data_IF_883968316897
#
_entry.id   IF_883968316897
#
_cell.length_a   1.000
_cell.length_b   1.000
_cell.length_c   1.000
_cell.angle_alpha   90.00
_cell.angle_beta   90.00
_cell.angle_gamma   90.00
#
_symmetry.space_group_name_H-M   'P 1'
#
loop_
_entity.id
_entity.type
_entity.pdbx_description
1 polymer ?
#
# COMPACT_ATOMS: atom_id res chain seq x y z
N UNK A 1 5.99 19.92 5.85
CA UNK A 1 5.41 18.86 6.54
C UNK A 1 5.69 17.53 6.05
N UNK A 2 5.40 16.52 6.28
CA UNK A 2 6.36 14.92 6.20
C UNK A 2 5.06 14.43 6.50
N UNK A 3 5.47 13.20 5.77
CA UNK A 3 4.28 11.62 5.50
C UNK A 3 4.74 10.89 6.45
N UNK A 4 4.16 10.17 7.68
CA UNK A 4 4.60 8.73 7.83
C UNK A 4 3.80 7.89 7.20
N UNK A 5 5.09 6.89 6.45
CA UNK A 5 3.94 5.76 6.19
C UNK A 5 4.13 4.42 6.73
N UNK A 6 3.14 3.68 6.60
CA UNK A 6 3.58 1.78 6.89
C UNK A 6 2.98 1.04 5.80
N UNK A 7 3.44 -0.01 5.83
CA UNK A 7 2.25 -1.16 4.93
C UNK A 7 2.54 -2.17 6.17
N UNK A 8 0.66 -2.37 6.52
CA UNK A 8 0.24 -3.04 7.28
C UNK A 8 -0.10 -4.18 7.16
N UNK A 9 -0.07 -4.33 6.16
CA UNK A 9 -0.02 -6.10 5.09
C UNK A 9 -0.38 -5.59 3.65
N UNK A 10 0.85 -6.37 2.95
CA UNK A 10 0.44 -6.53 1.62
C UNK A 10 0.88 -7.73 0.86
N UNK A 11 0.11 -8.21 0.12
CA UNK A 11 -0.64 -9.40 -0.81
C UNK A 11 -1.91 -9.67 -0.66
N UNK A 12 -1.94 -10.79 -1.59
CA UNK A 12 -3.53 -11.79 -1.77
C UNK A 12 -4.38 -11.96 -0.31
N UNK A 13 -3.47 -12.15 0.87
CA UNK A 13 -3.89 -12.41 1.55
C UNK A 13 -4.16 -11.27 2.55
N UNK A 14 -4.30 -9.70 2.13
CA UNK A 14 -5.07 -8.65 2.64
C UNK A 14 -3.76 -7.44 2.15
N UNK A 15 -4.30 -6.34 1.69
CA UNK A 15 -3.55 -5.10 1.76
C UNK A 15 -4.20 -4.00 2.73
N UNK A 16 -3.15 -3.17 3.29
CA UNK A 16 -3.38 -2.07 3.90
C UNK A 16 -2.36 -1.09 4.29
N UNK A 17 -2.22 0.12 3.77
CA UNK A 17 -1.19 0.91 4.06
C UNK A 17 -1.84 2.16 4.26
N UNK A 18 -1.27 2.69 5.30
CA UNK A 18 -1.33 3.72 6.18
C UNK A 18 -0.42 4.78 6.11
N UNK A 19 -1.05 5.98 5.65
CA UNK A 19 -0.10 6.90 5.22
C UNK A 19 -0.87 8.13 5.88
N UNK A 20 0.10 8.99 7.08
CA UNK A 20 -0.43 9.52 7.79
C UNK A 20 0.53 11.36 8.08
N UNK A 21 0.19 12.20 8.93
CA UNK A 21 0.78 13.31 9.45
C UNK A 21 1.04 13.17 11.13
N UNK A 22 1.33 13.87 11.61
CA UNK A 22 1.35 14.25 13.22
C UNK A 22 -0.51 14.43 13.23
N UNK A 23 -0.91 14.75 12.49
CA UNK A 23 -2.65 15.42 13.20
C UNK A 23 -3.49 14.02 12.72
N UNK A 24 -3.58 13.93 11.62
CA UNK A 24 -4.39 12.63 10.62
C UNK A 24 -3.62 11.89 10.02
N UNK A 25 -4.19 10.57 9.50
CA UNK A 25 -3.91 9.61 8.90
C UNK A 25 -5.14 8.90 7.59
N UNK A 26 -4.67 8.42 6.94
CA UNK A 26 -5.85 7.87 5.89
C UNK A 26 -5.43 6.42 6.10
N UNK A 27 -6.38 5.43 5.27
CA UNK A 27 -5.75 4.36 5.06
C UNK A 27 -6.24 4.11 3.78
N UNK A 28 -5.16 3.68 2.69
CA UNK A 28 -5.57 2.65 1.38
C UNK A 28 -5.64 1.48 1.65
N UNK A 29 -7.02 0.80 1.30
CA UNK A 29 -7.51 -0.43 1.87
C UNK A 29 -7.41 -1.02 2.82
N UNK A 30 -8.17 -1.98 3.63
CA UNK A 30 -8.46 -2.29 4.51
C UNK A 30 -8.80 -4.20 4.47
N UNK A 31 -7.87 -4.77 3.75
CA UNK A 31 -7.97 -5.60 3.44
C UNK A 31 -7.95 -7.39 4.65
N UNK A 32 -7.23 -6.69 5.68
CA UNK A 32 -7.17 -7.45 6.89
C UNK A 32 -8.23 -7.63 7.77
N UNK A 33 -8.62 -8.31 8.82
CA UNK A 33 -9.80 -7.80 9.93
C UNK A 33 -9.23 -6.84 10.23
N UNK A 34 -10.38 -5.87 10.83
CA UNK A 34 -10.14 -4.83 11.95
C UNK A 34 -9.42 -5.27 13.10
N UNK A 35 -9.30 -6.43 13.38
CA UNK A 35 -8.72 -6.61 14.93
C UNK A 35 -7.13 -6.97 14.16
N UNK A 36 -6.80 -7.08 13.17
CA UNK A 36 -5.47 -7.23 12.81
C UNK A 36 -4.53 -5.86 12.53
N UNK A 37 -5.90 -5.10 11.88
CA UNK A 37 -5.35 -3.44 11.73
C UNK A 37 -4.97 -2.23 12.90
N UNK A 38 -6.04 -2.91 14.19
CA UNK A 38 -5.59 -2.34 14.86
C UNK A 38 -4.46 -3.20 15.87
N UNK A 39 -4.15 -4.33 15.66
CA UNK A 39 -3.11 -4.97 16.12
C UNK A 39 -1.68 -4.51 15.81
N UNK A 40 -1.49 -4.55 14.11
CA UNK A 40 -0.39 -3.98 14.08
C UNK A 40 -0.16 -2.53 13.70
N UNK A 41 -1.19 -1.60 13.70
CA UNK A 41 -1.14 -0.12 14.46
C UNK A 41 -0.59 -0.41 15.39
N UNK A 42 -1.54 -0.79 16.72
CA UNK A 42 -0.75 -0.60 18.39
C UNK A 42 0.69 -1.24 18.32
N UNK A 43 1.42 -1.92 17.30
CA UNK A 43 2.91 -2.27 17.69
C UNK A 43 3.63 -1.41 16.62
N UNK A 44 3.26 -0.83 16.18
CA UNK A 44 3.48 0.46 15.05
C UNK A 44 3.46 1.76 15.94
N UNK A 45 2.95 1.71 17.77
CA UNK A 45 2.54 2.81 17.82
C UNK A 45 1.91 3.81 17.33
N UNK A 46 1.28 3.53 16.57
CA UNK A 46 0.08 4.43 15.34
C UNK A 46 -1.34 4.45 15.86
N UNK A 47 -1.96 5.21 16.48
CA UNK A 47 -3.33 5.72 16.70
C UNK A 47 -4.30 5.31 15.75
N UNK A 48 -5.54 4.54 15.72
CA UNK A 48 -6.75 4.53 14.90
C UNK A 48 -7.47 5.46 15.42
N UNK A 49 -7.20 6.70 15.93
CA UNK A 49 -8.11 8.05 16.19
C UNK A 49 -7.38 8.86 15.36
N UNK A 50 -6.43 8.69 14.85
CA UNK A 50 -5.93 9.70 13.94
C UNK A 50 -6.43 9.20 12.33
N UNK A 51 -6.54 8.20 11.91
CA UNK A 51 -7.23 8.09 11.10
C UNK A 51 -8.70 8.03 10.84
N UNK A 52 -8.96 8.88 9.57
CA UNK A 52 -9.85 10.14 9.70
C UNK A 52 -10.93 9.22 8.25
N UNK A 53 -10.14 8.56 7.31
CA UNK A 53 -10.67 8.13 6.01
C UNK A 53 -10.29 6.83 5.22
N UNK A 54 -11.39 6.01 5.42
CA UNK A 54 -10.54 4.61 4.31
C UNK A 54 -10.49 4.96 2.87
N UNK A 55 -9.65 4.80 1.82
CA UNK A 55 -9.99 4.88 0.42
C UNK A 55 -9.83 3.57 0.16
N UNK A 56 -10.96 3.05 -0.98
CA UNK A 56 -10.81 1.91 -1.59
C UNK A 56 -10.67 2.02 -3.20
N UNK A 57 -9.70 1.02 -3.31
CA UNK A 57 -8.77 1.35 -4.91
C UNK A 57 -9.69 0.12 -5.67
N UNK A 58 -10.55 -1.08 -5.42
CA UNK A 58 -11.06 -1.75 -6.12
C UNK A 58 -11.73 -3.07 -5.39
N UNK A 59 -12.78 -3.69 -5.27
CA UNK A 59 -13.94 -4.46 -4.55
C UNK A 59 -13.01 -6.05 -4.19
N UNK A 60 -12.10 -6.53 -4.90
CA UNK A 60 -11.39 -7.64 -4.30
C UNK A 60 -11.38 -7.44 -2.40
N UNK A 61 -11.34 -9.01 -2.35
CA UNK A 61 -11.63 -9.40 -1.06
C UNK A 61 -10.30 -9.11 -0.07
N UNK A 62 -9.24 -9.10 -0.81
CA UNK A 62 -8.15 -8.77 -0.06
C UNK A 62 -7.81 -7.13 -0.07
N UNK A 63 -8.53 -6.58 -0.40
CA UNK A 63 -8.20 -5.34 -0.62
C UNK A 63 -9.96 -4.69 0.67
N UNK A 64 -11.06 -4.90 1.08
CA UNK A 64 -12.20 -4.30 1.70
C UNK A 64 -12.11 -5.37 2.68
N UNK A 65 -12.26 -6.99 3.29
CA UNK A 65 -12.34 -7.82 4.28
C UNK A 65 -12.93 -6.86 5.76
N UNK A 66 -11.79 -5.84 5.72
CA UNK A 66 -11.59 -5.35 7.26
C UNK A 66 -12.43 -4.26 7.11
N UNK A 67 -12.89 -3.58 5.99
CA UNK A 67 -13.65 -2.17 6.18
C UNK A 67 -15.06 -2.15 6.50
N UNK A 68 -15.81 -3.03 6.16
CA UNK A 68 -17.31 -2.74 7.15
C UNK A 68 -17.00 -2.85 8.64
N UNK A 69 -16.45 -3.48 9.47
CA UNK A 69 -16.00 -3.55 10.73
C UNK A 69 -15.09 -2.37 10.90
N UNK A 70 -14.13 -1.89 10.62
CA UNK A 70 -13.50 -0.48 10.87
C UNK A 70 -14.18 0.43 10.39
N UNK A 71 -14.94 0.96 9.44
CA UNK A 71 -15.73 2.09 9.45
C UNK A 71 -16.65 2.39 10.67
N UNK A 72 -17.39 1.07 10.49
CA UNK A 72 -18.62 1.24 11.80
C UNK A 72 -18.23 1.08 12.95
N UNK A 73 -17.15 1.14 13.52
CA UNK A 73 -16.28 0.76 14.76
C UNK A 73 -15.80 1.83 15.52
N UNK A 74 -14.76 2.81 14.22
CA UNK A 74 -14.09 3.65 14.33
C UNK A 74 -15.12 4.87 13.60
N UNK A 75 -16.21 4.65 13.50
CA UNK A 75 -16.70 6.21 12.40
C UNK A 75 -16.27 6.55 11.23
N UNK A 76 -15.68 5.64 10.53
CA UNK A 76 -14.74 6.01 9.15
C UNK A 76 -15.18 6.66 8.25
N UNK A 77 -15.27 7.50 7.67
CA UNK A 77 -15.83 7.62 6.30
C UNK A 77 -15.07 6.61 5.40
N UNK A 78 -15.61 6.39 4.39
CA UNK A 78 -15.34 5.24 3.55
C UNK A 78 -15.71 5.36 2.11
N UNK A 79 -14.59 6.16 1.71
CA UNK A 79 -14.30 6.77 -0.15
C UNK A 79 -13.99 5.95 -1.26
N UNK A 80 -15.14 5.47 -1.55
CA UNK A 80 -15.52 4.17 -2.93
C UNK A 80 -16.22 4.72 -3.71
N UNK A 81 -15.60 4.33 -5.06
CA UNK A 81 -16.64 4.47 -6.51
C UNK A 81 -18.16 3.73 -6.36
N UNK A 82 -18.74 4.46 -6.80
CA UNK A 82 -20.53 3.52 -7.03
C UNK A 82 -20.08 2.47 -7.37
N UNK A 83 -19.43 1.86 -8.60
CA UNK A 83 -18.98 0.59 -9.43
C UNK A 83 -18.37 -0.25 -8.56
N UNK A 84 -17.40 0.19 -7.41
CA UNK A 84 -17.28 -0.46 -6.75
C UNK A 84 -17.73 -1.36 -5.61
N UNK A 85 -18.32 -0.33 -5.41
CA UNK A 85 -19.37 -0.39 -4.19
C UNK A 85 -20.65 -1.69 -4.52
N UNK A 86 -20.98 -1.01 -5.46
CA UNK A 86 -21.68 -2.22 -6.06
C UNK A 86 -21.36 -3.77 -6.27
N UNK A 87 -20.36 -3.93 -6.83
CA UNK A 87 -19.27 -5.02 -6.76
C UNK A 87 -19.35 -5.71 -5.65
N UNK A 88 -18.85 -4.85 -4.40
CA UNK A 88 -18.33 -5.24 -3.62
C UNK A 88 -18.92 -6.46 -2.14
N UNK A 89 -20.11 -6.27 -2.28
CA UNK A 89 -20.95 -6.99 -1.31
C UNK A 89 -20.84 -5.81 -0.38
N UNK A 90 -20.01 -4.96 0.04
CA UNK A 90 -19.80 -4.46 1.40
C UNK A 90 -21.37 -4.09 1.46
N UNK A 91 -21.83 -4.04 3.10
CA UNK A 91 -22.65 -3.34 3.74
C UNK A 91 -22.42 -2.58 4.52
N UNK A 92 -22.34 -1.17 4.31
CA UNK A 92 -21.69 -0.17 4.79
C UNK A 92 -23.18 1.17 5.63
N UNK A 93 -22.76 1.95 6.55
CA UNK A 93 -23.64 3.05 6.80
C UNK A 93 -23.66 4.03 5.91
N UNK A 94 -24.64 4.37 5.54
CA UNK A 94 -24.74 5.28 4.39
C UNK A 94 -24.41 6.65 4.76
N UNK A 95 -24.08 7.21 5.92
CA UNK A 95 -23.54 8.31 6.10
C UNK A 95 -22.01 8.25 6.09
N UNK A 96 -21.50 7.13 6.22
CA UNK A 96 -19.88 7.15 6.40
C UNK A 96 -19.70 6.66 4.62
N UNK A 97 -20.73 6.08 3.76
CA UNK A 97 -19.91 6.06 2.37
C UNK A 97 -20.06 7.56 1.57
N UNK A 98 -18.76 7.74 0.74
CA UNK A 98 -18.58 8.69 0.17
C UNK A 98 -18.28 8.78 -1.11
N UNK A 99 -18.50 9.06 -2.45
CA UNK A 99 -17.77 8.71 -3.15
C UNK A 99 -16.40 9.71 -4.09
N UNK A 100 -15.18 9.37 -4.99
CA UNK A 100 -14.50 9.83 -5.23
C UNK A 100 -14.21 9.80 -6.84
N UNK A 101 -13.87 10.84 -7.88
CA UNK A 101 -13.59 10.63 -8.92
C UNK A 101 -11.94 10.79 -9.22
N UNK A 102 -11.60 10.14 -10.59
CA UNK A 102 -10.38 9.84 -11.01
C UNK A 102 -10.04 11.46 -11.16
N UNK A 103 -9.14 11.59 -11.01
CA UNK A 103 -8.07 13.01 -11.09
C UNK A 103 -8.80 14.40 -10.50
N UNK A 104 -10.05 14.28 -9.54
CA UNK A 104 -10.54 15.36 -8.67
C UNK A 104 -9.84 14.92 -6.91
N UNK A 105 -9.35 15.79 -6.63
CA UNK A 105 -8.48 15.52 -5.16
C UNK A 105 -9.93 15.41 -4.45
N UNK A 106 -9.45 14.95 -3.09
CA UNK A 106 -10.43 14.79 -1.92
C UNK A 106 -9.30 14.62 -0.83
N UNK A 107 -9.68 16.01 0.06
CA UNK A 107 -8.62 16.56 1.14
C UNK A 107 -9.26 16.45 2.18
N UNK A 108 -8.57 16.05 3.14
CA UNK A 108 -8.71 15.18 4.39
C UNK A 108 -7.53 16.02 5.39
N UNK A 109 -7.93 17.01 6.34
CA UNK A 109 -7.61 17.76 6.96
C UNK A 109 -6.09 18.66 5.99
N UNK A 110 -4.86 18.06 6.07
CA UNK A 110 -3.87 18.87 5.29
C UNK A 110 -3.43 17.69 4.40
N UNK A 111 -3.90 16.55 4.26
CA UNK A 111 -3.32 15.36 3.14
C UNK A 111 -4.80 15.73 2.05
N UNK A 112 -3.94 15.72 0.76
CA UNK A 112 -4.89 15.52 -0.24
C UNK A 112 -4.60 14.24 -0.59
N UNK A 113 -5.62 13.55 -1.75
CA UNK A 113 -5.62 12.54 -2.01
C UNK A 113 -6.27 12.27 -3.81
N UNK A 114 -5.52 11.80 -4.26
CA UNK A 114 -5.69 12.09 -5.88
C UNK A 114 -6.11 10.76 -6.67
N UNK A 115 -7.12 10.15 -6.89
CA UNK A 115 -6.78 9.15 -7.78
C UNK A 115 -6.91 9.11 -8.64
N UNK A 116 -6.59 7.65 -9.36
CA UNK A 116 -6.41 7.81 -11.19
C UNK A 116 -6.53 6.50 -11.40
N UNK A 117 -6.99 6.09 -13.06
CA UNK A 117 -7.09 4.88 -12.78
C UNK A 117 -6.25 4.29 -13.45
N UNK A 118 -6.20 2.48 -13.23
CA UNK A 118 -5.26 1.67 -13.81
C UNK A 118 -6.09 0.67 -14.35
N UNK A 119 -5.37 -0.17 -15.10
CA UNK A 119 -5.27 -1.60 -15.74
C UNK A 119 -5.68 -2.76 -14.61
N UNK A 120 -6.73 -3.45 -14.41
CA UNK A 120 -6.99 -4.43 -13.58
C UNK A 120 -8.30 -4.86 -13.46
N UNK A 121 -8.34 -6.32 -13.39
CA UNK A 121 -9.78 -7.32 -13.75
C UNK A 121 -10.98 -6.71 -12.48
N UNK A 122 -11.34 -5.46 -12.51
CA UNK A 122 -11.72 -4.67 -11.40
C UNK A 122 -13.23 -4.16 -11.80
N UNK A 123 -14.20 -3.65 -11.29
CA UNK A 123 -15.20 -3.21 -11.54
C UNK A 123 -14.82 -1.75 -12.17
N UNK A 124 -14.15 -1.06 -11.37
CA UNK A 124 -13.62 0.78 -11.37
C UNK A 124 -12.20 0.70 -10.62
N UNK A 125 -11.13 0.06 -11.21
CA UNK A 125 -9.78 -0.14 -10.16
C UNK A 125 -8.46 1.30 -10.41
N UNK A 126 -8.71 2.04 -9.03
CA UNK A 126 -7.66 3.08 -8.82
C UNK A 126 -6.57 2.68 -8.21
N UNK A 127 -5.37 3.41 -8.45
CA UNK A 127 -4.49 3.97 -7.48
C UNK A 127 -4.43 5.16 -7.32
N UNK A 128 -3.35 5.56 -6.50
CA UNK A 128 -3.94 6.53 -5.53
C UNK A 128 -2.27 7.40 -5.06
N UNK A 129 -2.20 8.88 -5.01
CA UNK A 129 -1.34 9.80 -4.96
C UNK A 129 -1.61 10.10 -3.96
N UNK A 130 -0.93 10.32 -2.92
CA UNK A 130 -1.19 10.92 -1.58
C UNK A 130 -0.30 12.14 -1.21
N UNK A 131 -0.35 13.26 -0.75
CA UNK A 131 0.09 14.73 -0.82
C UNK A 131 -0.07 15.51 0.35
N UNK A 132 1.10 15.55 0.78
CA UNK A 132 1.25 16.45 2.21
C UNK A 132 1.72 17.65 1.85
N UNK A 133 1.74 18.84 2.10
CA UNK A 133 2.60 20.03 1.25
C UNK A 133 3.35 19.68 -0.28
N UNK A 134 4.19 19.47 -0.18
CA UNK A 134 5.57 19.11 -1.30
C UNK A 134 5.71 17.68 -1.42
N UNK A 135 5.49 16.54 -0.29
CA UNK A 135 5.79 15.23 -0.49
C UNK A 135 4.44 14.91 -1.44
N UNK A 136 5.06 13.82 -1.55
CA UNK A 136 3.78 12.62 -2.36
C UNK A 136 4.33 11.66 -2.34
N UNK A 137 3.28 10.44 -2.00
CA UNK A 137 3.32 9.01 -1.71
C UNK A 137 2.38 8.36 -2.31
N UNK A 138 2.89 7.49 -3.24
CA UNK A 138 1.86 6.76 -4.35
C UNK A 138 1.68 5.24 -3.94
N UNK A 139 0.48 4.97 -4.11
CA UNK A 139 0.09 3.41 -4.04
C UNK A 139 -0.12 2.93 -5.36
N UNK A 140 0.35 1.82 -5.71
CA UNK A 140 0.39 1.19 -6.73
C UNK A 140 0.15 0.16 -7.08
N UNK A 141 -0.51 -0.71 -6.21
CA UNK A 141 -0.81 -2.08 -6.61
C UNK A 141 -2.26 -2.81 -7.05
N UNK A 142 -1.95 -4.09 -8.04
CA UNK A 142 -2.88 -4.72 -8.34
C UNK A 142 -2.62 -3.69 -10.23
N UNK A 143 -1.67 -4.22 -10.74
CA UNK A 143 -1.40 -3.02 -11.57
C UNK A 143 -1.37 -4.22 -12.90
N UNK A 144 -2.21 -4.37 -13.62
CA UNK A 144 -2.17 -5.06 -15.10
C UNK A 144 -1.28 -5.00 -16.02
N UNK A 145 -0.55 -3.87 -16.38
CA UNK A 145 0.40 -3.14 -17.17
C UNK A 145 0.71 -1.58 -16.51
N UNK A 146 1.64 -1.60 -16.94
CA UNK A 146 2.53 -0.09 -16.36
C UNK A 146 1.44 1.00 -17.79
N UNK A 147 0.88 1.67 -17.22
CA UNK A 147 1.04 2.37 -18.33
C UNK A 147 1.04 4.41 -18.16
N UNK A 148 0.37 5.01 -18.75
CA UNK A 148 0.55 6.60 -18.97
C UNK A 148 0.29 6.98 -17.03
N UNK A 149 -0.81 7.08 -16.73
CA UNK A 149 -1.36 7.24 -15.90
C UNK A 149 -0.57 7.04 -14.65
N UNK A 150 0.37 5.64 -14.54
CA UNK A 150 0.69 4.66 -13.06
C UNK A 150 2.06 5.82 -13.59
N UNK A 151 2.83 5.91 -14.62
CA UNK A 151 4.32 6.73 -14.62
C UNK A 151 4.14 8.04 -14.52
N UNK A 152 3.07 9.17 -14.93
CA UNK A 152 3.25 10.32 -14.46
C UNK A 152 3.17 10.24 -13.34
N UNK A 153 2.24 9.42 -12.52
CA UNK A 153 1.81 9.39 -10.90
C UNK A 153 2.87 9.52 -10.54
N UNK A 154 3.83 8.28 -10.60
CA UNK A 154 5.15 7.70 -10.31
C UNK A 154 6.02 8.50 -10.31
N UNK A 155 6.17 9.21 -11.79
CA UNK A 155 7.34 9.88 -11.62
C UNK A 155 6.83 11.59 -10.33
N UNK A 156 6.35 11.63 -9.63
CA UNK A 156 5.96 12.63 -8.83
C UNK A 156 6.15 12.35 -7.17
N UNK A 157 6.37 10.87 -7.17
CA UNK A 157 6.33 10.19 -5.80
C UNK A 157 7.64 10.46 -4.92
N UNK A 158 7.87 11.06 -3.54
CA UNK A 158 9.11 11.37 -2.75
C UNK A 158 9.44 9.72 -2.26
N UNK A 159 7.98 8.19 -1.99
CA UNK A 159 7.81 7.00 -2.02
C UNK A 159 6.85 6.57 -2.28
N UNK A 160 6.98 5.57 -3.07
CA UNK A 160 5.84 4.56 -3.51
C UNK A 160 5.72 3.35 -2.79
N UNK A 161 4.47 2.88 -2.62
CA UNK A 161 4.78 1.38 -2.57
C UNK A 161 3.90 0.85 -3.78
N UNK A 162 4.83 0.14 -4.75
CA UNK A 162 4.85 -0.34 -6.31
C UNK A 162 4.61 -2.10 -6.16
N UNK A 163 3.75 -2.27 -6.73
CA UNK A 163 3.30 -3.98 -7.11
C UNK A 163 5.02 -4.69 -7.90
N UNK A 164 5.66 -5.58 -7.05
CA UNK A 164 6.36 -6.50 -7.82
C UNK A 164 5.31 -7.97 -7.60
N UNK A 165 4.75 -8.34 -8.35
CA UNK A 165 3.79 -9.45 -8.10
C UNK A 165 4.48 -10.72 -7.98
N UNK A 166 5.19 -10.97 -9.14
CA UNK A 166 5.58 -12.34 -9.50
C UNK A 166 7.18 -12.35 -10.19
N UNK A 167 7.84 -13.00 -10.08
CA UNK A 167 8.82 -14.01 -10.72
C UNK A 167 8.50 -13.94 -11.95
N UNK A 168 8.66 -14.00 -13.56
CA UNK A 168 8.42 -14.47 -14.74
C UNK A 168 8.99 -16.48 -14.41
N UNK A 169 10.64 -16.85 -14.13
CA UNK A 169 10.31 -18.00 -14.04
C UNK A 169 9.80 -18.87 -12.80
N UNK A 170 9.37 -18.79 -11.87
CA UNK A 170 8.77 -19.00 -10.18
C UNK A 170 7.42 -19.24 -11.16
N UNK A 171 6.79 -18.00 -11.81
CA UNK A 171 5.49 -18.50 -12.31
C UNK A 171 5.43 -19.57 -13.54
N UNK A 172 6.53 -19.15 -14.25
CA UNK A 172 6.50 -20.36 -15.34
C UNK A 172 6.04 -21.67 -14.70
N UNK A 173 7.27 -21.90 -13.89
CA UNK A 173 7.67 -23.24 -13.11
C UNK A 173 6.83 -23.65 -12.34
N UNK A 174 5.90 -22.64 -11.43
CA UNK A 174 4.58 -22.76 -10.12
C UNK A 174 4.19 -23.51 -10.84
N UNK A 175 3.50 -23.74 -10.06
CA UNK A 175 1.94 -25.48 -9.84
C UNK A 175 0.80 -24.36 -10.30
N UNK A 176 0.41 -23.06 -10.25
CA UNK A 176 -0.65 -22.50 -10.81
C UNK A 176 -1.11 -23.62 -12.17
N UNK A 177 -2.46 -23.16 -12.97
CA UNK A 177 -2.53 -23.66 -13.48
C UNK A 177 -2.61 -23.25 -14.76
N UNK A 178 -2.50 -23.53 -15.89
CA UNK A 178 -2.18 -22.75 -17.09
C UNK A 178 -3.50 -21.45 -17.26
N UNK A 179 -4.68 -21.53 -17.01
CA UNK A 179 -5.34 -20.02 -17.22
C UNK A 179 -4.94 -19.14 -15.83
N UNK A 180 -4.81 -19.26 -15.00
CA UNK A 180 -4.25 -18.79 -14.08
C UNK A 180 -3.05 -17.86 -14.24
N UNK A 181 -2.00 -18.62 -15.08
CA UNK A 181 -0.84 -18.07 -14.89
C UNK A 181 -1.22 -16.96 -15.95
N UNK A 182 -2.05 -17.37 -17.10
CA UNK A 182 -2.61 -16.39 -17.95
C UNK A 182 -2.83 -15.20 -18.11
N UNK A 183 -4.01 -15.45 -16.52
CA UNK A 183 -4.65 -14.31 -15.83
C UNK A 183 -3.39 -13.76 -15.43
N UNK A 184 -2.67 -13.94 -14.64
CA UNK A 184 -1.47 -13.11 -14.26
C UNK A 184 -0.72 -12.45 -14.70
N UNK A 185 -0.12 -13.18 -15.51
CA UNK A 185 0.79 -12.24 -16.74
C UNK A 185 -0.30 -11.39 -17.90
N UNK A 186 -1.43 -11.25 -17.83
CA UNK A 186 -2.31 -10.64 -18.74
C UNK A 186 -2.36 -9.52 -18.18
N UNK A 187 -2.68 -8.23 -18.87
CA UNK A 187 -2.83 -7.08 -19.12
C UNK A 187 -2.97 -6.54 -18.00
N UNK A 188 -4.31 -6.96 -17.93
CA UNK A 188 -5.76 -7.04 -16.28
C UNK A 188 -4.98 -7.93 -15.18
N UNK A 189 -3.98 -8.74 -15.04
CA UNK A 189 -3.41 -9.08 -13.99
C UNK A 189 -2.84 -8.39 -13.24
N UNK A 190 -1.54 -8.90 -12.89
CA UNK A 190 -0.35 -7.90 -12.01
C UNK A 190 1.40 -8.00 -12.71
N UNK A 191 1.65 -7.09 -12.34
CA UNK A 191 3.14 -6.80 -12.90
C UNK A 191 4.26 -7.63 -12.26
N UNK A 192 4.71 -8.04 -12.98
CA UNK A 192 6.06 -9.17 -12.87
C UNK A 192 7.18 -8.23 -12.24
N UNK A 193 8.47 -8.55 -11.55
CA UNK A 193 9.57 -8.33 -10.72
C UNK A 193 10.15 -7.39 -12.00
N UNK A 194 10.31 -7.72 -13.28
CA UNK A 194 11.04 -7.37 -14.37
C UNK A 194 10.21 -5.80 -14.59
N UNK A 195 8.85 -5.60 -14.86
CA UNK A 195 8.17 -4.92 -15.51
C UNK A 195 7.98 -3.92 -14.32
N UNK A 196 7.86 -4.46 -13.08
CA UNK A 196 7.83 -3.31 -11.60
C UNK A 196 9.21 -2.54 -11.85
N UNK A 197 10.63 -2.93 -11.96
CA UNK A 197 11.77 -2.81 -12.41
C UNK A 197 12.04 -1.83 -13.08
N UNK A 198 11.32 -1.88 -14.81
CA UNK A 198 11.82 -1.08 -15.36
C UNK A 198 11.25 -0.08 -15.52
N UNK A 199 9.76 -0.20 -14.64
CA UNK A 199 8.70 1.64 -14.24
C UNK A 199 9.85 1.86 -13.14
N UNK A 200 10.43 1.58 -12.23
CA UNK A 200 11.30 2.10 -11.39
C UNK A 200 12.33 2.65 -11.77
N UNK A 201 13.02 1.93 -12.91
CA UNK A 201 14.62 2.63 -14.27
C UNK A 201 14.03 3.73 -14.94
N UNK A 202 12.79 4.09 -15.14
CA UNK A 202 12.68 4.52 -16.31
C UNK A 202 11.87 5.88 -16.14
N UNK A 203 11.42 6.11 -14.96
CA UNK A 203 9.94 6.79 -14.63
C UNK A 203 10.37 7.18 -12.69
N UNK A 204 11.21 6.81 -12.12
CA UNK A 204 11.78 7.13 -10.93
C UNK A 204 12.22 9.32 -10.52
N UNK A 205 11.71 9.18 -10.13
CA UNK A 205 12.23 11.09 -10.03
C UNK A 205 13.30 10.95 -8.95
N UNK A 206 14.35 11.45 -9.03
CA UNK A 206 15.92 12.12 -8.35
C UNK A 206 15.38 12.16 -7.25
N UNK A 207 14.68 12.66 -6.56
CA UNK A 207 14.10 12.69 -5.18
C UNK A 207 13.40 11.98 -4.50
N UNK A 208 13.38 10.66 -5.47
CA UNK A 208 12.68 9.34 -4.63
C UNK A 208 13.64 8.79 -3.31
N UNK A 209 13.21 8.63 -2.27
CA UNK A 209 13.80 8.52 -1.00
C UNK A 209 13.85 6.95 -0.66
N UNK A 210 12.37 6.41 -1.40
CA UNK A 210 11.90 5.27 -0.39
C UNK A 210 10.92 4.53 -1.24
N UNK A 211 11.16 2.99 -1.14
CA UNK A 211 9.92 2.51 -2.33
C UNK A 211 10.03 1.56 -1.67
N UNK A 212 8.55 0.59 -1.76
CA UNK A 212 8.25 -0.08 -0.99
C UNK A 212 7.57 -1.17 -2.00
N UNK A 213 8.40 -2.49 -2.29
CA UNK A 213 7.98 -3.35 -3.20
C UNK A 213 6.78 -4.12 -2.40
N UNK A 214 5.70 -3.72 -3.34
CA UNK A 214 4.11 -4.93 -2.73
C UNK A 214 3.85 -5.61 -3.18
N UNK A 215 2.59 -6.55 -2.41
CA UNK A 215 1.48 -7.07 -3.35
C UNK A 215 2.22 -8.50 -3.94
N UNK A 216 3.52 -9.09 -3.12
CA UNK A 216 4.37 -10.16 -3.55
C UNK A 216 3.08 -11.45 -3.98
N UNK A 217 3.93 -12.11 -5.02
CA UNK A 217 2.99 -13.41 -4.50
C UNK A 217 3.09 -14.39 -3.46
N UNK A 218 2.78 -15.22 -2.63
CA UNK A 218 3.03 -16.57 -2.15
C UNK A 218 4.06 -17.20 -2.57
N UNK A 219 3.35 -17.74 -3.80
CA UNK A 219 4.04 -18.84 -4.38
C UNK A 219 4.34 -18.44 -5.75
N UNK A 220 4.52 -17.66 -6.27
CA UNK A 220 5.31 -16.97 -7.44
C UNK A 220 6.35 -15.74 -7.23
N UNK A 221 6.96 -15.76 -5.79
CA UNK A 221 7.79 -14.44 -5.72
C UNK A 221 8.81 -15.00 -4.09
N UNK A 222 9.72 -14.56 -4.19
CA UNK A 222 11.10 -14.51 -3.19
C UNK A 222 11.21 -12.75 -2.67
N UNK A 223 10.91 -12.51 -1.69
CA UNK A 223 11.40 -11.58 -0.93
C UNK A 223 12.46 -11.04 -1.04
N UNK A 224 13.55 -12.33 -1.02
CA UNK A 224 15.27 -11.56 -1.11
C UNK A 224 15.47 -11.45 -2.69
N UNK A 225 14.68 -12.39 -3.49
CA UNK A 225 14.83 -12.39 -4.64
C UNK A 225 14.70 -10.92 -5.35
N UNK A 226 13.46 -10.12 -5.20
CA UNK A 226 13.03 -9.21 -5.81
C UNK A 226 13.90 -7.35 -4.81
N UNK A 227 14.21 -7.94 -3.46
CA UNK A 227 14.80 -7.42 -2.97
C UNK A 227 16.47 -6.72 -3.45
N UNK A 228 16.74 -8.29 -3.87
CA UNK A 228 18.26 -8.05 -4.33
C UNK A 228 18.08 -7.48 -5.94
N UNK A 229 17.39 -7.89 -6.80
CA UNK A 229 17.27 -7.27 -7.75
C UNK A 229 16.62 -5.90 -7.91
N UNK A 230 16.10 -5.03 -7.02
CA UNK A 230 15.94 -3.83 -7.09
C UNK A 230 17.09 -3.20 -6.45
N UNK A 231 17.55 -3.36 -5.40
CA UNK A 231 18.85 -2.89 -4.55
C UNK A 231 19.91 -2.68 -5.78
N UNK A 232 20.38 -3.30 -6.61
CA UNK A 232 21.44 -3.35 -7.75
C UNK A 232 21.29 -2.31 -8.57
N UNK A 233 20.25 -1.70 -8.54
CA UNK A 233 19.49 -0.30 -9.10
C UNK A 233 19.09 0.41 -8.20
N UNK A 234 18.91 0.64 -7.11
CA UNK A 234 18.87 1.51 -5.68
C UNK A 234 19.26 3.06 -5.79
N UNK A 235 20.39 3.48 -6.16
CA UNK A 235 21.32 4.49 -6.10
C UNK A 235 20.73 5.03 -4.44
N UNK A 236 20.09 6.45 -4.32
CA UNK A 236 19.93 6.65 -2.68
C UNK A 236 18.85 6.15 -2.72
N UNK A 237 17.79 5.85 -3.18
CA UNK A 237 16.40 5.24 -3.25
C UNK A 237 16.42 3.50 -1.68
N UNK A 238 16.05 4.07 -0.89
CA UNK A 238 15.70 2.90 -0.10
C UNK A 238 14.91 1.83 -0.44
N UNK A 239 14.96 0.58 -0.46
CA UNK A 239 14.29 -0.74 -0.83
C UNK A 239 13.95 -0.93 0.08
N UNK A 240 12.55 -1.51 0.10
CA UNK A 240 11.67 -2.04 1.07
C UNK A 240 10.75 -3.13 0.68
N UNK A 241 10.95 -4.35 1.08
CA UNK A 241 10.23 -5.28 0.70
C UNK A 241 8.42 -4.87 2.03
N UNK A 242 7.67 -4.66 1.04
CA UNK A 242 6.35 -5.14 2.55
C UNK A 242 5.66 -6.67 2.08
N UNK A 243 5.84 -7.38 3.63
CA UNK A 243 5.24 -8.00 3.80
C UNK A 243 3.84 -8.68 3.73
N UNK A 244 3.39 -9.90 3.49
CA UNK A 244 2.21 -10.81 4.29
C UNK A 244 1.68 -10.99 5.64
N UNK A 245 3.08 -11.45 6.06
CA UNK A 245 3.18 -11.86 7.28
C UNK A 245 2.80 -10.65 8.36
N UNK A 246 4.03 -9.65 7.99
CA UNK A 246 4.10 -8.41 9.24
C UNK A 246 3.96 -7.47 9.26
N UNK A 247 3.94 -6.12 9.49
CA UNK A 247 4.10 -4.86 8.82
C UNK A 247 5.29 -4.44 8.97
N UNK A 248 5.64 -3.55 8.15
CA UNK A 248 6.68 -2.67 7.83
C UNK A 248 7.27 -1.91 9.23
N UNK A 249 8.21 -1.27 9.48
CA UNK A 249 8.29 -0.31 10.27
C UNK A 249 7.87 1.14 9.61
N UNK A 250 7.41 1.98 10.42
CA UNK A 250 6.99 3.27 10.07
C UNK A 250 8.22 4.05 9.48
N UNK A 251 7.93 4.33 8.34
CA UNK A 251 8.38 5.56 7.95
C UNK A 251 8.67 7.05 7.68
N UNK A 252 9.70 8.24 8.12
CA UNK A 252 9.35 9.42 7.90
C UNK A 252 9.46 9.83 6.17
N UNK A 253 8.57 10.36 5.72
CA UNK A 253 8.81 10.89 3.87
C UNK A 253 9.11 12.04 4.07
N UNK A 254 9.87 13.06 4.09
CA UNK A 254 10.11 14.73 3.73
C UNK A 254 10.55 15.01 2.54
N UNK A 255 10.02 16.33 2.10
CA UNK A 255 10.74 17.11 0.90
C UNK A 255 11.96 17.57 0.82
N UNK A 256 12.74 17.21 1.71
CA UNK A 256 14.04 17.40 2.04
C UNK A 256 15.13 16.18 1.72
N UNK A 257 15.87 16.34 0.76
CA UNK A 257 17.31 15.48 1.13
C UNK A 257 18.13 15.63 1.89
N UNK A 258 17.79 14.71 3.04
CA UNK A 258 18.32 14.84 4.13
C UNK A 258 18.28 13.08 4.10
N UNK A 259 19.90 12.85 4.65
CA UNK A 259 20.38 11.25 4.84
C UNK A 259 19.10 10.97 5.84
N UNK A 260 18.35 9.85 5.54
CA UNK A 260 17.71 8.95 6.43
C UNK A 260 18.20 8.71 7.97
N UNK A 261 18.24 9.43 8.82
CA UNK A 261 18.38 8.83 10.06
C UNK A 261 17.50 7.08 9.78
N UNK A 262 17.86 6.15 10.14
CA UNK A 262 18.12 4.68 10.64
C UNK A 262 16.71 5.11 11.41
N UNK A 263 15.57 3.90 10.74
CA UNK A 263 14.29 3.80 11.46
C UNK A 263 14.66 3.31 13.02
N UNK A 264 13.94 4.08 13.85
CA UNK A 264 13.79 4.00 15.43
C UNK A 264 13.26 2.53 15.83
N UNK A 265 13.83 1.96 15.79
CA UNK A 265 13.53 0.73 16.63
C UNK A 265 12.90 0.83 17.62
N UNK A 266 11.90 1.31 18.30
CA UNK A 266 11.19 1.46 19.20
C UNK A 266 10.87 0.23 19.87
N UNK A 267 11.99 -0.92 20.26
CA UNK A 267 12.13 -2.18 20.95
C UNK A 267 11.65 -1.11 22.62
N UNK A 268 10.27 -1.60 22.95
CA UNK A 268 10.04 -1.80 24.13
C UNK A 268 10.85 -2.57 25.14
N UNK A 269 11.92 -2.06 26.14
CA UNK A 269 12.57 -2.82 26.74
C UNK A 269 11.41 -3.27 27.78
N UNK A 270 11.76 -4.93 27.70
CA UNK A 270 11.21 -5.93 28.54
C UNK A 270 11.30 -5.69 29.65
N UNK A 271 10.87 -4.76 30.81
CA UNK A 271 11.28 -5.38 32.35
C UNK A 271 11.16 -6.34 32.73
N UNK A 272 11.99 -7.18 32.97
CA UNK A 272 12.35 -8.52 33.39
C UNK A 272 11.57 -8.43 35.03
N UNK A 273 10.05 -8.37 35.12
CA UNK A 273 9.43 -8.98 36.32
C UNK A 273 10.17 -10.14 37.32
N UNK A 274 11.21 -9.73 37.96
CA UNK A 274 11.75 -11.13 38.70
C UNK A 274 10.49 -11.60 39.59
N UNK A 275 10.12 -12.41 39.57
CA UNK A 275 9.17 -13.18 40.50
C UNK A 275 10.05 -14.02 41.98
N UNK A 276 10.32 -13.65 43.01
CA UNK A 276 10.88 -14.08 43.96
C UNK A 276 9.71 -14.85 44.73
N UNK A 277 10.09 -16.09 44.75
CA UNK A 277 9.37 -17.27 45.72
C UNK A 277 9.93 -16.72 46.68
N UNK A 278 8.52 -17.18 48.15
CA UNK A 278 9.28 -17.28 49.26
C UNK A 278 7.49 -17.66 49.58
#
# INVERSE_FOLDING_TARGET
MSLFIASLNSGSNGNCYYIGNDKEAILIDAGISCRETERRMQRLGLSMQKVKAIFVSHEHSDHINGIAVLSRKYRLPVYITPATLQSSGLSLERELVFSFKAYEPVTIGSITISAFPKFHDAAHAHSFNITCSQVTVGVFTDIGMACKHLTEHFAKCHAAFLEANYDEDMLERGRYPYHLKRRIRGGLGHLSNTQALEVFLTHRPAFMSHLFLAHLSKDNNDPNLVHELFSRHAGETEIIVASRFVETAVYHISGSFAPTEKPVNIIAERTQVQFSLF
#
